data_IF_989740779879
#
_entry.id   IF_989740779879
#
_cell.length_a   1.000
_cell.length_b   1.000
_cell.length_c   1.000
_cell.angle_alpha   90.00
_cell.angle_beta   90.00
_cell.angle_gamma   90.00
#
_symmetry.space_group_name_H-M   'P 1'
#
loop_
_entity.id
_entity.type
_entity.pdbx_description
1 polymer ?
#
# COMPACT_ATOMS: atom_id res chain seq x y z
N UNK A 1 18.83 -27.07 -13.92
CA UNK A 1 17.81 -26.89 -13.73
C UNK A 1 17.86 -25.42 -13.75
N UNK A 2 17.43 -24.95 -15.49
CA UNK A 2 17.09 -23.60 -15.21
C UNK A 2 16.41 -23.03 -14.65
N UNK A 3 15.68 -22.86 -13.57
CA UNK A 3 14.31 -21.69 -12.87
C UNK A 3 14.33 -20.95 -12.49
N UNK A 4 14.52 -19.50 -13.98
CA UNK A 4 14.08 -18.16 -13.48
C UNK A 4 12.82 -18.58 -12.59
N UNK A 5 13.08 -17.46 -11.67
CA UNK A 5 11.66 -17.16 -10.71
C UNK A 5 10.47 -17.11 -11.12
N UNK A 6 10.80 -15.83 -12.52
CA UNK A 6 9.66 -15.73 -13.20
C UNK A 6 9.62 -16.62 -14.72
N UNK A 7 8.90 -17.24 -14.86
CA UNK A 7 8.39 -17.77 -16.30
C UNK A 7 8.06 -16.68 -17.22
N UNK A 8 8.88 -16.26 -17.84
CA UNK A 8 8.81 -15.39 -18.69
C UNK A 8 8.14 -16.38 -20.08
N UNK A 9 8.29 -17.05 -20.32
CA UNK A 9 7.67 -17.61 -21.75
C UNK A 9 6.34 -17.98 -21.48
N UNK A 10 6.02 -18.39 -20.03
CA UNK A 10 4.44 -18.86 -19.45
C UNK A 10 3.93 -17.86 -20.13
N UNK A 11 4.14 -16.23 -19.03
CA UNK A 11 3.41 -14.90 -18.98
C UNK A 11 3.34 -14.56 -20.34
N UNK A 12 4.36 -14.74 -20.94
CA UNK A 12 4.10 -13.95 -22.50
C UNK A 12 2.90 -15.02 -22.82
N UNK A 13 2.87 -15.93 -22.93
CA UNK A 13 1.83 -17.15 -23.22
C UNK A 13 0.62 -16.45 -23.30
N UNK A 14 0.28 -16.69 -21.56
CA UNK A 14 -0.90 -15.90 -21.01
C UNK A 14 -1.44 -14.56 -21.45
N UNK A 15 -0.47 -13.81 -21.47
CA UNK A 15 -0.65 -12.37 -21.56
C UNK A 15 -0.61 -12.11 -23.26
N UNK A 16 -1.10 -13.05 -23.88
CA UNK A 16 -1.09 -12.53 -25.56
C UNK A 16 0.00 -11.65 -26.35
N UNK A 17 1.33 -11.65 -25.59
CA UNK A 17 2.21 -11.52 -26.07
C UNK A 17 2.31 -9.64 -25.76
N UNK A 18 2.00 -9.27 -24.51
CA UNK A 18 2.02 -7.74 -24.22
C UNK A 18 3.51 -7.80 -23.39
N UNK A 19 4.75 -6.94 -23.85
CA UNK A 19 5.77 -6.81 -23.36
C UNK A 19 5.58 -6.68 -21.87
N UNK A 20 6.97 -7.62 -21.18
CA UNK A 20 7.42 -7.05 -20.37
C UNK A 20 7.73 -5.38 -20.13
N UNK A 21 7.68 -5.08 -19.23
CA UNK A 21 7.92 -3.70 -18.71
C UNK A 21 9.82 -4.16 -18.64
N UNK A 22 10.42 -3.41 -19.53
CA UNK A 22 11.97 -3.67 -19.22
C UNK A 22 12.26 -2.77 -18.06
N UNK A 23 13.21 -3.28 -16.85
CA UNK A 23 13.15 -2.77 -16.14
C UNK A 23 14.15 -1.35 -16.06
N UNK A 24 13.44 -0.19 -14.98
CA UNK A 24 14.14 1.35 -14.70
C UNK A 24 15.60 0.33 -14.22
N UNK A 25 16.85 1.21 -14.99
CA UNK A 25 17.66 0.66 -14.91
C UNK A 25 18.17 1.10 -13.06
N UNK A 26 18.94 1.11 -12.52
CA UNK A 26 19.44 1.32 -11.18
C UNK A 26 20.12 2.60 -10.89
N UNK A 27 19.78 3.41 -12.47
CA UNK A 27 21.22 4.50 -12.81
C UNK A 27 20.30 5.50 -13.63
N UNK A 28 18.75 5.88 -13.53
CA UNK A 28 17.84 6.86 -14.34
C UNK A 28 18.07 7.81 -12.83
N UNK A 29 19.22 8.74 -13.13
CA UNK A 29 18.70 9.84 -12.50
C UNK A 29 17.64 10.65 -13.06
N UNK A 30 16.49 10.62 -12.62
CA UNK A 30 15.21 10.87 -12.46
C UNK A 30 15.21 12.71 -12.71
N UNK A 31 15.07 13.63 -13.90
CA UNK A 31 14.21 14.85 -13.25
C UNK A 31 12.73 14.33 -13.34
N UNK A 32 12.97 14.61 -12.02
CA UNK A 32 11.12 14.93 -11.26
C UNK A 32 10.30 14.36 -12.40
N UNK A 33 9.50 13.44 -12.63
CA UNK A 33 7.98 13.44 -12.73
C UNK A 33 7.77 12.89 -11.80
N UNK A 34 7.12 13.89 -11.21
CA UNK A 34 6.16 13.70 -9.89
C UNK A 34 4.96 12.55 -10.24
N UNK A 35 5.23 11.72 -9.80
CA UNK A 35 4.61 10.47 -9.15
C UNK A 35 3.23 11.18 -8.36
N UNK A 36 2.32 11.83 -9.24
CA UNK A 36 1.23 12.24 -9.18
C UNK A 36 0.22 11.61 -8.76
N UNK A 37 -0.02 10.53 -7.43
CA UNK A 37 -0.98 10.63 -6.32
C UNK A 37 -2.07 11.72 -6.77
N UNK A 38 -3.09 11.06 -7.72
CA UNK A 38 -4.38 12.11 -8.09
C UNK A 38 -5.55 11.74 -7.82
N UNK A 39 -5.74 12.64 -6.73
CA UNK A 39 -7.39 12.11 -6.64
C UNK A 39 -8.64 12.91 -7.15
N UNK A 40 -10.07 12.47 -7.66
CA UNK A 40 -10.98 13.10 -8.60
C UNK A 40 -11.61 14.20 -8.10
N UNK A 41 -12.17 14.86 -8.75
CA UNK A 41 -12.94 16.07 -8.82
C UNK A 41 -13.91 15.88 -8.61
N UNK A 42 -15.11 16.59 -8.49
CA UNK A 42 -16.73 16.27 -8.80
C UNK A 42 -16.89 16.81 -9.97
N UNK A 43 -16.79 17.40 -11.20
CA UNK A 43 -17.26 17.78 -12.06
C UNK A 43 -17.80 16.78 -13.39
N UNK A 44 -17.64 15.62 -13.44
CA UNK A 44 -17.97 14.61 -14.08
C UNK A 44 -17.01 14.47 -15.54
N UNK A 45 -15.89 15.00 -15.78
CA UNK A 45 -15.38 14.72 -16.33
C UNK A 45 -14.56 13.64 -15.73
N UNK A 46 -13.99 12.29 -17.24
CA UNK A 46 -13.49 11.12 -16.92
C UNK A 46 -12.40 11.25 -17.31
N UNK A 47 -11.21 11.40 -16.61
CA UNK A 47 -9.74 11.04 -16.97
C UNK A 47 -9.17 9.79 -16.37
N UNK A 48 -8.30 9.40 -17.68
CA UNK A 48 -8.27 7.30 -17.53
C UNK A 48 -6.72 7.37 -16.87
N UNK A 49 -7.01 7.12 -15.40
CA UNK A 49 -5.68 6.46 -14.73
C UNK A 49 -5.98 6.32 -13.21
N UNK A 50 -5.53 5.43 -12.71
CA UNK A 50 -4.28 4.26 -12.22
C UNK A 50 -4.85 3.62 -11.21
N UNK A 51 -5.01 2.80 -11.41
CA UNK A 51 -5.27 1.74 -10.03
C UNK A 51 -6.97 1.83 -9.06
N UNK A 52 -7.49 0.65 -9.28
CA UNK A 52 -8.96 0.87 -8.83
C UNK A 52 -8.73 1.33 -7.23
N UNK A 53 -9.26 2.33 -6.79
CA UNK A 53 -10.08 2.27 -5.57
C UNK A 53 -11.59 2.94 -5.46
N UNK A 54 -12.22 1.33 -5.56
CA UNK A 54 -13.74 1.61 -5.34
C UNK A 54 -13.86 3.14 -4.91
N UNK A 55 -14.99 3.42 -5.81
CA UNK A 55 -15.84 4.66 -5.74
C UNK A 55 -15.99 5.51 -4.19
N UNK A 56 -15.78 4.89 -3.39
CA UNK A 56 -16.28 5.13 -1.90
C UNK A 56 -15.06 5.40 -1.24
N UNK A 57 -14.09 4.52 -1.27
CA UNK A 57 -12.40 4.39 -0.26
C UNK A 57 -11.56 5.59 -0.90
N UNK A 58 -11.78 6.78 -1.48
CA UNK A 58 -10.77 7.62 -1.42
C UNK A 58 -9.56 8.09 0.05
N UNK A 59 -8.56 7.66 0.12
CA UNK A 59 -7.24 8.37 0.04
C UNK A 59 -7.20 9.66 -0.01
N UNK A 60 -7.03 10.88 1.11
CA UNK A 60 -6.65 11.66 0.90
C UNK A 60 -5.12 12.19 0.16
N UNK A 61 -4.83 12.42 -0.44
CA UNK A 61 -3.62 12.48 -0.97
C UNK A 61 -2.29 12.83 0.00
N UNK A 62 -3.09 14.35 0.93
CA UNK A 62 -2.09 15.32 1.03
C UNK A 62 -2.04 14.39 2.82
N UNK A 63 -2.35 13.41 3.44
CA UNK A 63 -2.65 12.20 4.47
C UNK A 63 -1.27 11.15 4.26
N UNK A 64 -1.75 11.03 2.55
CA UNK A 64 -0.49 9.68 2.19
C UNK A 64 0.69 11.22 2.35
N UNK A 65 0.67 11.68 1.77
CA UNK A 65 1.80 12.34 1.48
C UNK A 65 2.88 13.14 3.32
N UNK A 66 2.43 13.74 3.93
CA UNK A 66 2.19 14.07 5.32
C UNK A 66 2.80 13.01 6.23
N UNK A 67 2.22 11.82 5.83
CA UNK A 67 2.15 11.07 6.71
C UNK A 67 3.71 10.21 6.62
N UNK A 68 3.87 10.22 5.01
CA UNK A 68 5.28 9.18 4.57
C UNK A 68 6.57 10.52 5.17
N UNK A 69 5.97 11.73 5.00
CA UNK A 69 6.66 12.61 5.78
C UNK A 69 7.47 12.51 7.38
N UNK A 70 5.92 12.45 7.78
CA UNK A 70 6.16 11.89 9.65
C UNK A 70 7.39 10.21 9.16
N UNK A 71 7.01 9.67 8.86
CA UNK A 71 7.90 8.17 8.57
C UNK A 71 9.32 8.14 8.66
N UNK A 72 9.78 8.94 7.16
CA UNK A 72 10.51 9.50 6.84
C UNK A 72 11.63 10.14 7.75
N UNK A 73 11.23 11.15 8.52
CA UNK A 73 11.86 12.01 9.77
C UNK A 73 11.85 11.13 10.89
N UNK A 74 11.08 9.73 10.88
CA UNK A 74 11.50 8.83 11.90
C UNK A 74 12.72 8.10 11.85
N UNK A 75 12.59 7.45 10.48
CA UNK A 75 13.84 6.37 9.96
C UNK A 75 15.08 7.09 10.21
N UNK A 76 15.31 8.58 9.63
CA UNK A 76 16.52 9.34 9.65
C UNK A 76 16.94 9.45 11.62
N UNK A 77 15.74 9.20 12.24
CA UNK A 77 16.68 9.08 13.93
C UNK A 77 17.21 7.71 14.39
N UNK A 78 16.61 7.16 13.64
CA UNK A 78 17.34 5.31 13.67
C UNK A 78 18.24 5.09 13.06
N UNK A 79 19.42 5.99 12.31
CA UNK A 79 20.38 5.67 11.55
C UNK A 79 21.52 5.54 12.62
N UNK A 80 22.09 4.80 12.03
CA UNK A 80 23.72 4.46 12.99
C UNK A 80 24.44 5.86 13.14
N UNK A 81 25.06 5.74 14.01
CA UNK A 81 26.34 6.70 14.16
C UNK A 81 27.52 7.16 13.56
N UNK A 82 27.29 5.85 12.44
CA UNK A 82 28.71 5.94 11.81
C UNK A 82 28.13 6.06 10.80
N UNK A 83 27.33 6.49 10.09
CA UNK A 83 26.81 7.85 8.50
C UNK A 83 27.73 8.70 8.97
N UNK A 84 27.83 9.61 9.49
CA UNK A 84 29.07 10.80 9.63
C UNK A 84 27.65 12.07 9.88
N UNK A 85 28.10 13.00 10.34
CA UNK A 85 27.03 14.54 10.74
C UNK A 85 26.62 14.40 9.99
N UNK A 86 25.27 13.83 9.52
CA UNK A 86 24.16 13.77 8.79
C UNK A 86 23.23 14.68 10.15
N UNK A 87 22.85 15.54 9.92
CA UNK A 87 21.97 16.55 10.82
C UNK A 87 21.16 15.44 11.38
N UNK A 88 21.37 14.80 12.92
CA UNK A 88 20.53 14.15 13.31
C UNK A 88 19.39 14.63 13.73
N UNK A 89 18.09 14.46 12.53
CA UNK A 89 16.85 15.39 12.61
C UNK A 89 16.42 15.16 14.19
N UNK A 90 16.14 16.34 14.53
CA UNK A 90 15.89 16.13 16.28
C UNK A 90 14.48 15.15 16.84
N UNK A 91 14.24 14.45 17.57
CA UNK A 91 13.36 13.94 18.17
C UNK A 91 11.73 14.82 18.48
N UNK A 92 12.47 15.70 18.03
CA UNK A 92 10.74 17.11 18.68
C UNK A 92 10.51 17.28 16.76
N UNK A 93 11.19 17.40 15.59
CA UNK A 93 10.77 17.59 14.58
C UNK A 93 9.42 16.43 14.15
N UNK A 94 10.14 15.03 14.32
CA UNK A 94 9.29 14.18 14.11
C UNK A 94 7.59 14.15 14.76
N UNK A 95 7.61 14.27 16.53
CA UNK A 95 6.42 14.55 17.22
C UNK A 95 5.83 15.76 16.79
N UNK A 96 6.49 16.90 16.14
CA UNK A 96 5.52 18.21 15.64
C UNK A 96 4.71 17.63 14.83
N UNK A 97 5.64 16.84 13.27
CA UNK A 97 4.75 16.81 12.26
C UNK A 97 3.70 15.40 12.40
N UNK A 98 4.22 14.35 13.51
CA UNK A 98 3.12 13.76 13.81
C UNK A 98 1.75 13.91 14.38
N UNK A 99 2.28 15.68 15.28
CA UNK A 99 1.25 16.24 16.29
C UNK A 99 0.25 17.21 14.73
N UNK A 100 0.88 17.70 13.96
CA UNK A 100 0.52 18.40 12.59
C UNK A 100 -0.58 18.01 12.22
N UNK A 101 -0.38 16.01 11.89
CA UNK A 101 -0.98 15.44 11.15
C UNK A 101 -2.35 15.46 11.88
N UNK A 102 -1.99 14.70 13.34
CA UNK A 102 -3.15 14.32 13.97
C UNK A 102 -4.19 15.46 14.10
N UNK A 103 -3.49 17.17 14.44
CA UNK A 103 -4.47 18.12 14.67
C UNK A 103 -5.46 18.45 13.75
N UNK A 104 -4.79 18.16 12.28
CA UNK A 104 -5.40 18.07 10.90
C UNK A 104 -6.54 17.22 10.63
N UNK A 105 -6.15 15.78 10.47
CA UNK A 105 -6.86 14.87 10.27
C UNK A 105 -7.48 14.17 11.07
N UNK A 106 -7.15 13.98 12.23
CA UNK A 106 -8.01 13.29 13.52
C UNK A 106 -9.19 13.78 13.88
N UNK A 107 -9.98 13.95 13.47
CA UNK A 107 -11.06 14.71 14.22
C UNK A 107 -11.43 13.93 15.62
N UNK A 108 -12.35 14.68 17.05
CA UNK A 108 -12.39 14.65 18.44
C UNK A 108 -12.56 13.11 18.83
N UNK A 109 -13.60 12.58 17.96
CA UNK A 109 -14.06 11.31 18.05
C UNK A 109 -13.21 9.91 17.51
N UNK A 110 -12.11 10.81 17.30
CA UNK A 110 -10.98 9.04 16.91
C UNK A 110 -10.63 9.05 15.59
N UNK A 111 -12.04 9.42 14.57
CA UNK A 111 -12.27 9.25 12.95
C UNK A 111 -10.85 9.85 12.49
N UNK A 112 -10.21 9.29 11.08
CA UNK A 112 -9.39 10.21 10.07
C UNK A 112 -10.60 10.43 9.22
N UNK A 113 -10.56 11.94 8.97
CA UNK A 113 -11.01 12.76 7.70
C UNK A 113 -11.24 11.77 6.29
N UNK A 114 -10.46 11.22 6.23
CA UNK A 114 -10.74 10.19 4.90
C UNK A 114 -10.78 8.92 5.52
N UNK A 115 -12.10 8.36 5.72
CA UNK A 115 -12.79 6.91 6.28
C UNK A 115 -11.74 5.70 5.33
N UNK A 116 -11.25 5.89 5.23
CA UNK A 116 -10.61 4.46 4.07
C UNK A 116 -9.74 3.56 4.47
N UNK A 117 -9.78 2.24 4.06
CA UNK A 117 -8.28 1.39 4.72
C UNK A 117 -7.54 1.98 4.94
N UNK A 118 -6.77 2.23 3.87
CA UNK A 118 -5.12 2.99 3.47
C UNK A 118 -5.15 4.13 4.81
N UNK A 119 -6.02 4.92 5.41
CA UNK A 119 -5.85 6.19 5.81
C UNK A 119 -5.46 5.50 7.39
N UNK A 120 -6.57 4.61 7.86
CA UNK A 120 -6.32 3.81 8.85
C UNK A 120 -4.96 3.00 9.24
N UNK A 121 -4.61 2.41 7.70
CA UNK A 121 -3.32 1.53 8.24
C UNK A 121 -2.20 2.53 8.30
N UNK A 122 -2.30 3.42 7.69
CA UNK A 122 -1.22 4.71 7.91
C UNK A 122 -1.07 5.27 9.18
N UNK A 123 -2.02 5.91 9.91
CA UNK A 123 -2.18 6.70 11.17
C UNK A 123 -1.63 5.38 12.23
N UNK A 124 -1.96 3.85 12.22
CA UNK A 124 -1.91 2.90 12.71
C UNK A 124 -0.26 2.92 12.76
N UNK A 125 0.39 2.50 11.75
CA UNK A 125 1.51 2.05 11.50
C UNK A 125 2.20 2.86 11.78
N UNK A 126 2.08 4.53 11.52
CA UNK A 126 3.14 5.75 11.95
C UNK A 126 2.63 6.34 13.34
N UNK A 127 2.17 5.90 14.30
CA UNK A 127 2.18 6.32 15.05
C UNK A 127 1.70 7.65 15.18
N UNK A 128 0.72 7.93 14.74
CA UNK A 128 -0.31 9.03 14.60
C UNK A 128 -1.10 9.60 15.48
N UNK A 129 -1.94 8.10 16.21
CA UNK A 129 -3.05 8.11 17.11
C UNK A 129 -2.53 7.95 18.92
N UNK A 130 -3.28 8.61 19.40
CA UNK A 130 -3.17 8.42 20.73
C UNK A 130 -3.52 7.13 21.04
N UNK A 131 -3.11 6.09 22.25
CA UNK A 131 -3.53 4.93 22.80
C UNK A 131 -5.19 4.45 22.75
N UNK A 132 -5.85 5.15 22.93
CA UNK A 132 -7.24 5.05 22.78
C UNK A 132 -7.80 5.02 21.64
N UNK A 133 -7.34 6.15 20.49
CA UNK A 133 -7.73 6.51 19.29
C UNK A 133 -7.06 5.15 18.17
N UNK A 134 -6.23 4.75 18.91
CA UNK A 134 -5.53 3.66 18.30
C UNK A 134 -6.51 2.31 17.71
N UNK A 135 -7.12 2.12 19.24
CA UNK A 135 -7.93 1.33 18.92
C UNK A 135 -9.14 1.16 18.57
N UNK A 136 -9.59 2.48 18.66
CA UNK A 136 -10.72 2.94 17.66
C UNK A 136 -10.77 2.42 16.24
N UNK A 137 -9.26 3.30 15.61
CA UNK A 137 -8.88 3.14 14.60
C UNK A 137 -8.92 1.35 13.79
N UNK A 138 -8.38 0.80 14.64
CA UNK A 138 -8.34 -0.72 14.25
C UNK A 138 -9.66 -1.42 14.17
N UNK A 139 -10.43 -1.21 15.19
CA UNK A 139 -11.98 -1.36 15.39
C UNK A 139 -12.69 -1.10 13.76
N UNK A 140 -12.27 -0.26 13.31
CA UNK A 140 -12.85 0.63 12.43
C UNK A 140 -12.47 0.22 10.84
N UNK A 141 -11.41 0.13 11.08
CA UNK A 141 -10.52 -0.78 10.00
C UNK A 141 -11.24 -2.06 9.89
N UNK A 142 -11.11 -2.39 10.70
CA UNK A 142 -11.68 -3.95 10.29
C UNK A 142 -13.28 -3.99 10.01
N UNK A 143 -14.33 -2.96 10.50
CA UNK A 143 -15.48 -2.65 9.72
C UNK A 143 -15.54 -1.82 8.09
N UNK A 144 -14.63 -1.42 7.82
CA UNK A 144 -14.02 -1.36 6.21
C UNK A 144 -14.01 -2.49 5.66
N UNK A 145 -13.19 -3.11 6.08
CA UNK A 145 -12.58 -4.43 5.61
C UNK A 145 -13.72 -5.14 5.17
N UNK A 146 -14.64 -5.27 6.00
CA UNK A 146 -15.76 -6.59 6.65
C UNK A 146 -16.59 -5.93 5.48
N UNK A 147 -16.74 -4.56 5.39
CA UNK A 147 -17.87 -3.63 4.22
C UNK A 147 -17.77 -4.32 2.50
N UNK A 148 -15.89 -4.30 2.49
CA UNK A 148 -15.59 -3.93 1.65
C UNK A 148 -15.28 -6.04 1.03
N UNK A 149 -16.09 -6.66 1.93
CA UNK A 149 -16.23 -8.80 1.76
C UNK A 149 -14.80 -8.90 2.16
N UNK A 150 -13.67 -8.56 2.77
CA UNK A 150 -12.17 -8.68 2.96
C UNK A 150 -11.55 -8.44 1.10
N UNK A 151 -12.06 -8.02 0.69
CA UNK A 151 -11.11 -7.05 -0.11
C UNK A 151 -9.98 -5.98 -0.50
N UNK A 152 -9.38 -5.71 -0.53
CA UNK A 152 -8.23 -5.02 -0.68
C UNK A 152 -8.43 -3.52 -1.02
N UNK A 153 -9.35 -2.10 -0.10
CA UNK A 153 -9.02 -1.10 -0.44
C UNK A 153 -8.09 -0.24 -0.36
N UNK A 154 -7.14 -0.42 -0.89
CA UNK A 154 -6.20 0.50 -0.68
C UNK A 154 -4.68 -0.22 -2.19
N UNK A 155 -4.54 1.62 -2.46
CA UNK A 155 -3.70 1.64 -3.20
C UNK A 155 -1.89 0.93 -3.35
N UNK A 156 -1.11 1.92 -3.80
CA UNK A 156 0.52 1.22 -3.16
C UNK A 156 0.76 2.02 -1.61
N UNK A 157 0.18 3.40 -1.40
CA UNK A 157 0.65 4.09 -0.20
C UNK A 157 0.30 3.09 1.52
N UNK A 158 -0.94 2.47 0.68
CA UNK A 158 -1.53 1.85 1.95
C UNK A 158 -1.43 0.40 2.07
N UNK A 159 -1.25 -0.14 1.23
CA UNK A 159 -1.07 -1.78 0.69
C UNK A 159 0.36 -2.32 2.16
N UNK A 160 1.07 -1.94 1.67
CA UNK A 160 2.38 -2.12 2.68
C UNK A 160 2.08 -2.43 4.26
N UNK A 161 1.23 -1.45 4.89
CA UNK A 161 0.99 -1.45 6.27
C UNK A 161 -0.25 -1.87 6.57
N UNK A 162 -1.22 -2.72 5.63
CA UNK A 162 -2.81 -2.77 6.04
C UNK A 162 -2.58 -4.14 7.14
N UNK A 163 -2.29 -4.88 6.25
CA UNK A 163 -2.07 -6.42 7.20
C UNK A 163 -1.51 -6.45 8.59
N UNK A 164 -0.26 -5.06 8.87
CA UNK A 164 0.49 -5.08 9.61
C UNK A 164 -0.26 -4.24 10.85
N UNK A 165 -1.37 -3.28 10.11
CA UNK A 165 -1.86 -2.38 11.08
C UNK A 165 -3.28 -2.97 11.90
N UNK A 166 -3.50 -4.00 11.25
CA UNK A 166 -4.68 -5.33 11.35
C UNK A 166 -3.99 -5.96 12.50
N UNK A 167 -2.65 -6.20 12.74
CA UNK A 167 -2.08 -7.01 13.40
C UNK A 167 -1.67 -6.70 14.77
N UNK A 168 -1.22 -4.87 14.73
CA UNK A 168 -1.17 -3.97 15.19
C UNK A 168 -1.84 -3.83 16.55
N UNK A 169 -3.24 -3.70 15.56
CA UNK A 169 -4.55 -3.36 16.49
C UNK A 169 -5.72 -4.99 17.10
N UNK A 170 -4.71 -6.27 16.96
CA UNK A 170 -5.23 -7.15 17.62
C UNK A 170 -6.57 -7.87 16.76
N UNK A 171 -6.37 -7.70 15.55
CA UNK A 171 -7.35 -7.71 14.46
C UNK A 171 -6.52 -9.16 13.45
N UNK A 172 -5.30 -9.96 13.34
CA UNK A 172 -5.05 -10.30 13.20
C UNK A 172 -5.56 -11.42 11.93
N UNK A 173 -6.83 -12.44 12.48
CA UNK A 173 -7.98 -13.08 11.58
C UNK A 173 -8.21 -12.24 10.86
N UNK A 174 -8.19 -10.64 10.89
CA UNK A 174 -9.01 -10.29 9.78
C UNK A 174 -7.97 -10.01 8.62
N UNK A 175 -6.77 -10.22 8.87
CA UNK A 175 -5.18 -9.65 7.91
C UNK A 175 -5.69 -10.95 7.39
N UNK A 176 -5.50 -12.01 7.58
CA UNK A 176 -5.52 -13.60 7.40
C UNK A 176 -6.92 -13.90 6.43
N UNK A 177 -8.15 -13.69 6.48
CA UNK A 177 -9.16 -13.25 5.80
C UNK A 177 -8.70 -12.46 4.41
N UNK A 178 -7.94 -11.23 4.91
CA UNK A 178 -8.03 -10.37 3.29
C UNK A 178 -6.60 -11.38 2.22
N UNK A 179 -5.62 -11.76 2.83
CA UNK A 179 -4.60 -12.72 2.60
C UNK A 179 -5.06 -14.19 1.85
N UNK A 180 -6.01 -14.94 2.28
CA UNK A 180 -6.63 -15.61 1.77
C UNK A 180 -7.62 -15.91 0.49
N UNK A 181 -7.64 -13.97 0.54
CA UNK A 181 -9.46 -13.77 -0.58
C UNK A 181 -9.09 -13.99 -1.80
N UNK A 182 -9.66 -14.66 -2.80
CA UNK A 182 -9.22 -14.91 -4.05
C UNK A 182 -10.17 -14.23 -5.01
N UNK A 183 -11.16 -13.36 -4.82
CA UNK A 183 -11.73 -12.33 -5.57
C UNK A 183 -11.04 -11.37 -5.71
N UNK A 184 -11.04 -10.31 -6.88
CA UNK A 184 -10.37 -8.72 -7.32
C UNK A 184 -11.43 -7.84 -6.40
N UNK A 185 -10.49 -7.21 -5.60
CA UNK A 185 -8.76 -7.00 -5.40
C UNK A 185 -8.21 -8.14 -4.10
N UNK A 186 -7.42 -8.91 -4.46
CA UNK A 186 -6.76 -9.81 -3.61
C UNK A 186 -5.61 -10.10 -4.04
N UNK A 187 -4.21 -10.63 -3.00
CA UNK A 187 -3.24 -10.85 -3.22
C UNK A 187 -3.08 -12.15 -4.11
N UNK A 188 -4.54 -13.11 -3.73
CA UNK A 188 -4.30 -14.70 -4.41
C UNK A 188 -5.03 -14.27 -5.69
N UNK A 189 -5.63 -13.65 -5.84
CA UNK A 189 -6.31 -13.51 -7.47
C UNK A 189 -5.44 -13.36 -8.81
N UNK A 190 -4.30 -12.36 -8.66
CA UNK A 190 -3.34 -12.83 -9.76
C UNK A 190 -3.00 -14.18 -9.78
N UNK A 191 -2.69 -14.69 -9.01
CA UNK A 191 -2.32 -16.28 -8.77
C UNK A 191 -3.23 -17.34 -9.09
N UNK A 192 -4.51 -16.71 -9.01
CA UNK A 192 -5.27 -17.62 -9.24
C UNK A 192 -6.08 -17.48 -11.06
N UNK A 193 -5.40 -16.33 -11.27
CA UNK A 193 -5.34 -16.07 -13.03
C UNK A 193 -3.90 -16.51 -13.81
N UNK A 194 -3.20 -16.92 -13.29
CA UNK A 194 -1.94 -17.57 -13.75
C UNK A 194 -0.57 -16.43 -13.73
N UNK A 195 -0.84 -15.49 -12.63
CA UNK A 195 0.53 -14.73 -12.52
C UNK A 195 1.49 -15.24 -11.82
N UNK A 196 2.98 -15.60 -12.62
CA UNK A 196 4.24 -15.38 -11.72
C UNK A 196 5.36 -14.34 -10.84
N UNK A 197 4.92 -13.58 -12.22
CA UNK A 197 5.02 -12.20 -11.12
C UNK A 197 3.76 -11.17 -10.28
N UNK A 198 4.43 -10.34 -9.59
CA UNK A 198 2.89 -9.25 -9.07
C UNK A 198 2.91 -7.95 -10.42
N UNK A 199 1.68 -7.93 -10.15
CA UNK A 199 0.69 -7.29 -11.13
C UNK A 199 0.97 -5.70 -10.57
N UNK A 200 0.75 -4.55 -11.46
CA UNK A 200 0.54 -3.54 -10.97
C UNK A 200 -1.00 -2.79 -10.52
N UNK A 201 -1.59 -3.22 -11.34
CA UNK A 201 -3.10 -3.21 -11.03
C UNK A 201 -3.45 -4.70 -9.88
N UNK A 202 -4.27 -4.43 -8.98
CA UNK A 202 -5.01 -5.56 -8.80
C UNK A 202 -5.96 -6.06 -9.69
N UNK A 203 -6.38 -5.70 -10.93
CA UNK A 203 -7.43 -5.64 -11.75
C UNK A 203 -6.67 -5.74 -13.42
N UNK A 204 -5.38 -6.28 -13.59
CA UNK A 204 -4.25 -6.46 -14.64
C UNK A 204 -5.42 -7.36 -15.57
N UNK A 205 -5.84 -8.14 -15.15
CA UNK A 205 -6.34 -9.32 -16.01
C UNK A 205 -8.07 -8.86 -15.09
N UNK A 206 -9.13 -8.97 -16.03
CA UNK A 206 -10.81 -8.50 -15.54
C UNK A 206 -10.98 -10.11 -15.17
N UNK A 207 -12.03 -10.53 -14.17
CA UNK A 207 -12.41 -11.68 -13.83
C UNK A 207 -13.28 -12.43 -15.19
N UNK A 208 -13.19 -11.67 -16.22
CA UNK A 208 -13.56 -12.07 -17.49
C UNK A 208 -12.35 -12.82 -18.45
N UNK A 209 -11.50 -12.54 -18.03
CA UNK A 209 -10.09 -13.09 -18.54
C UNK A 209 -9.52 -11.59 -19.91
N UNK A 210 -10.12 -10.80 -19.86
CA UNK A 210 -10.00 -9.01 -20.53
C UNK A 210 -8.75 -8.38 -20.32
N UNK A 211 -7.86 -7.85 -20.87
CA UNK A 211 -6.87 -7.12 -20.07
C UNK A 211 -7.13 -5.98 -19.56
N UNK A 212 -6.99 -4.99 -18.06
CA UNK A 212 -7.49 -3.83 -18.21
C UNK A 212 -7.41 -3.04 -19.36
N UNK A 213 -8.65 -2.13 -20.05
CA UNK A 213 -8.50 -1.25 -20.81
C UNK A 213 -7.30 -0.24 -20.98
N UNK A 214 -6.89 0.21 -19.26
CA UNK A 214 -6.27 0.81 -19.11
C UNK A 214 -4.84 1.28 -19.77
N UNK A 215 -4.26 2.03 -20.05
CA UNK A 215 -2.96 2.54 -21.03
C UNK A 215 -1.63 1.86 -19.85
N UNK A 216 -2.10 1.81 -18.59
CA UNK A 216 -0.41 1.35 -17.60
C UNK A 216 -1.01 0.14 -17.22
N UNK A 217 -1.08 -1.34 -17.89
CA UNK A 217 -1.03 -2.27 -17.12
C UNK A 217 0.35 -3.20 -17.52
N UNK A 218 1.38 -3.19 -16.55
CA UNK A 218 2.26 -3.98 -16.34
C UNK A 218 2.12 -4.73 -15.61
N UNK A 219 2.47 -6.41 -15.85
CA UNK A 219 2.16 -7.29 -15.32
C UNK A 219 3.47 -7.72 -14.26
N UNK A 220 4.32 -6.72 -14.49
CA UNK A 220 5.28 -7.10 -13.71
C UNK A 220 6.51 -6.01 -12.64
N UNK A 221 5.66 -5.50 -11.65
CA UNK A 221 5.57 -4.70 -10.66
C UNK A 221 5.38 -4.80 -9.01
N UNK A 222 6.41 -4.53 -8.31
CA UNK A 222 7.02 -5.27 -6.98
C UNK A 222 5.96 -4.55 -5.94
N UNK A 223 5.06 -3.29 -6.33
CA UNK A 223 4.56 -2.70 -5.24
C UNK A 223 3.84 -3.55 -4.51
N UNK A 224 2.69 -4.52 -4.59
CA UNK A 224 2.12 -5.33 -3.70
C UNK A 224 2.69 -6.44 -3.53
N UNK A 225 3.78 -6.96 -3.83
CA UNK A 225 4.75 -7.64 -2.84
C UNK A 225 5.41 -7.16 -2.08
N UNK A 226 5.08 -5.76 -1.53
CA UNK A 226 5.21 -5.35 0.04
C UNK A 226 4.48 -6.20 1.01
N UNK A 227 4.08 -7.16 0.32
CA UNK A 227 3.92 -8.22 1.96
C UNK A 227 3.74 -9.07 2.16
N UNK A 228 5.21 -9.09 1.62
CA UNK A 228 5.74 -10.18 1.38
C UNK A 228 6.72 -10.06 3.04
N UNK A 229 7.21 -8.43 3.71
CA UNK A 229 7.16 -8.26 4.83
C UNK A 229 6.43 -8.73 6.25
N UNK A 230 4.97 -8.95 5.94
CA UNK A 230 3.84 -9.21 6.83
C UNK A 230 3.97 -10.68 6.64
N UNK A 231 3.97 -11.42 5.78
CA UNK A 231 4.41 -13.25 5.42
C UNK A 231 5.97 -13.57 6.27
N UNK A 232 6.77 -12.82 6.43
CA UNK A 232 8.20 -12.90 6.77
C UNK A 232 8.27 -12.63 8.25
N UNK A 233 7.42 -11.58 8.57
CA UNK A 233 7.71 -11.14 9.98
C UNK A 233 6.90 -11.62 11.31
N UNK A 234 5.41 -11.52 10.61
CA UNK A 234 4.27 -12.39 11.57
C UNK A 234 4.31 -13.62 11.07
N UNK A 235 3.81 -14.08 9.76
CA UNK A 235 3.48 -15.41 9.64
C UNK A 235 5.12 -16.53 9.95
N UNK A 236 6.13 -16.08 9.26
CA UNK A 236 7.55 -17.37 9.74
C UNK A 236 8.10 -16.53 10.99
N UNK A 237 7.51 -15.16 11.17
CA UNK A 237 8.68 -15.00 13.00
C UNK A 237 9.64 -14.11 12.83
N UNK A 238 10.09 -13.89 11.55
CA UNK A 238 11.38 -13.40 11.24
C UNK A 238 11.49 -12.09 11.34
N UNK A 239 12.43 -11.77 12.79
CA UNK A 239 12.64 -10.25 12.56
C UNK A 239 14.25 -9.82 13.12
N UNK A 240 14.51 -8.53 13.18
CA UNK A 240 15.79 -8.30 13.22
C UNK A 240 15.81 -7.79 14.71
N UNK A 241 16.96 -9.08 15.41
CA UNK A 241 17.14 -8.75 16.91
C UNK A 241 17.43 -7.48 17.17
#
# INVERSE_FOLDING_TARGET
MNGSLIDVEHDQKVLGGVPAMVMVTPNATLPDPTCSIGAVRRDGRQEHFSSVVYEHDYLDEDIATKSNRCYTLVGYQDLPAWIGSTQQLRPTESHSARKEIHDQYVIPNGRITSDAQAAYALAICFDLLTPVQRVRAGNRLVELVRKNEFDIGTGFAGTPYLCEALALTGHVQVAYSMLLGKNCPAWLYPVMMGATPVWERWDSILPDGSINPGEMTPFNHYAFGAIAKFLLERVAGLQRL
#
